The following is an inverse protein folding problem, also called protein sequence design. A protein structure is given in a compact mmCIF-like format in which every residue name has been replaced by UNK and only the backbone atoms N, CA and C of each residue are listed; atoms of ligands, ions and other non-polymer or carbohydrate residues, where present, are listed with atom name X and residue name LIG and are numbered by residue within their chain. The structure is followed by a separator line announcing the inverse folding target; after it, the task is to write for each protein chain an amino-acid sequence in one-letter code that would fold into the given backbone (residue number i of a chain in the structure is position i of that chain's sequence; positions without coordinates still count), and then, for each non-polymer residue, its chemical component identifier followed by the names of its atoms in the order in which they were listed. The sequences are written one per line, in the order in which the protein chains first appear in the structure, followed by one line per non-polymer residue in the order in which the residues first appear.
data_IF_647022006261
#
_entry.id   IF_647022006261
#
_cell.length_a   1.000
_cell.length_b   1.000
_cell.length_c   1.000
_cell.angle_alpha   90.00
_cell.angle_beta   90.00
_cell.angle_gamma   90.00
#
_symmetry.space_group_name_H-M   'P 1'
#
loop_
_entity.id
_entity.type
_entity.pdbx_description
1 polymer ?
#
# COMPACT_ATOMS: atom_id res chain seq x y z
N UNK A 1 2.57 52.72 -52.84
CA UNK A 1 2.80 51.34 -51.60
C UNK A 1 2.78 50.07 -52.06
N UNK A 2 3.55 49.65 -52.71
CA UNK A 2 3.68 48.24 -53.38
C UNK A 2 5.27 47.85 -53.85
N UNK A 3 6.10 47.51 -52.33
CA UNK A 3 7.10 46.61 -52.41
C UNK A 3 7.30 46.02 -51.08
N UNK A 4 6.44 45.91 -49.96
CA UNK A 4 6.94 45.60 -48.87
C UNK A 4 5.77 43.61 -48.40
N UNK A 5 5.11 43.41 -49.68
CA UNK A 5 4.73 42.24 -49.68
C UNK A 5 5.45 40.80 -50.06
N UNK A 6 6.91 41.37 -49.94
CA UNK A 6 7.70 39.86 -50.62
C UNK A 6 8.35 39.04 -49.63
N UNK A 7 8.52 39.67 -48.03
CA UNK A 7 9.22 39.21 -47.09
C UNK A 7 8.23 38.17 -46.46
N UNK A 8 7.34 38.33 -46.76
CA UNK A 8 6.28 37.07 -45.68
C UNK A 8 6.06 35.77 -46.33
N UNK A 9 6.73 35.72 -47.88
CA UNK A 9 6.30 34.72 -48.92
C UNK A 9 7.55 33.79 -49.12
N UNK A 10 8.36 34.09 -47.77
CA UNK A 10 10.19 32.78 -48.13
C UNK A 10 10.16 31.95 -46.88
N UNK A 11 9.35 32.45 -46.01
CA UNK A 11 9.09 31.52 -44.67
C UNK A 11 8.15 30.28 -44.91
N UNK A 12 7.28 30.61 -45.16
CA UNK A 12 6.10 29.34 -45.52
C UNK A 12 6.55 28.38 -46.92
N UNK A 13 8.28 28.92 -47.52
CA UNK A 13 8.14 28.35 -48.81
C UNK A 13 9.26 26.73 -48.02
N UNK A 14 9.60 27.23 -46.82
CA UNK A 14 10.82 26.14 -46.25
C UNK A 14 10.62 25.06 -45.53
N UNK A 15 9.09 24.74 -45.34
CA UNK A 15 8.58 23.25 -44.60
C UNK A 15 7.94 22.37 -45.63
N UNK A 16 7.79 23.11 -47.19
CA UNK A 16 7.00 22.51 -48.16
C UNK A 16 7.95 21.84 -49.47
N UNK A 17 8.84 21.64 -49.13
CA UNK A 17 9.88 21.05 -49.78
C UNK A 17 10.45 19.60 -49.39
N UNK A 18 9.49 19.01 -48.22
CA UNK A 18 10.17 17.89 -47.87
C UNK A 18 8.94 16.59 -47.78
N UNK A 19 7.38 16.71 -48.39
CA UNK A 19 6.79 15.89 -47.96
C UNK A 19 6.21 15.87 -49.54
N UNK A 20 6.82 15.86 -50.58
CA UNK A 20 5.84 15.54 -51.83
C UNK A 20 7.02 13.97 -52.16
N UNK A 21 7.30 13.20 -51.62
CA UNK A 21 7.34 12.06 -52.38
C UNK A 21 7.11 10.79 -51.18
N UNK A 22 5.75 10.72 -50.80
CA UNK A 22 5.49 8.92 -51.10
C UNK A 22 3.63 9.50 -50.20
N UNK A 23 2.81 8.78 -51.28
CA UNK A 23 1.44 9.41 -51.10
C UNK A 23 1.10 8.17 -49.57
N UNK A 24 0.31 8.75 -49.21
CA UNK A 24 -0.83 7.76 -48.16
C UNK A 24 -2.17 8.53 -48.19
N UNK A 25 -2.92 8.72 -48.60
CA UNK A 25 -5.03 9.21 -48.66
C UNK A 25 -5.19 8.68 -46.65
N UNK A 26 -5.20 9.66 -46.02
CA UNK A 26 -6.18 10.28 -45.27
C UNK A 26 -6.79 11.70 -44.96
N UNK A 27 -7.88 11.26 -44.91
CA UNK A 27 -8.56 12.37 -44.54
C UNK A 27 -8.88 13.43 -43.39
N UNK A 28 -7.96 13.16 -42.61
CA UNK A 28 -7.69 13.65 -41.61
C UNK A 28 -6.63 14.78 -41.92
N UNK A 29 -5.66 14.63 -42.46
CA UNK A 29 -4.37 15.60 -42.85
C UNK A 29 -4.91 16.61 -43.23
N UNK A 30 -6.35 16.44 -43.84
CA UNK A 30 -6.26 17.24 -45.03
C UNK A 30 -7.83 18.52 -44.23
N UNK A 31 -8.23 18.30 -43.09
CA UNK A 31 -8.60 19.32 -42.12
C UNK A 31 -8.08 20.10 -40.93
N UNK A 32 -6.42 19.21 -41.12
CA UNK A 32 -5.56 19.81 -40.06
C UNK A 32 -4.91 20.93 -41.04
N UNK A 33 -4.57 20.53 -42.35
CA UNK A 33 -4.19 21.73 -42.54
C UNK A 33 -5.01 22.25 -43.60
N UNK A 34 -6.09 22.29 -43.46
CA UNK A 34 -7.00 23.45 -43.30
C UNK A 34 -7.41 24.18 -42.59
N UNK A 35 -7.42 23.73 -41.79
CA UNK A 35 -7.14 24.19 -40.14
C UNK A 35 -6.17 25.06 -39.99
N UNK A 36 -5.27 24.78 -40.04
CA UNK A 36 -3.78 25.72 -40.12
C UNK A 36 -3.72 26.65 -41.29
N UNK A 37 -4.22 26.12 -42.11
CA UNK A 37 -4.18 27.26 -43.70
C UNK A 37 -4.99 28.21 -43.23
N UNK A 38 -6.24 27.77 -42.74
CA UNK A 38 -7.80 29.38 -42.52
C UNK A 38 -6.87 29.97 -40.96
N UNK A 39 -6.56 29.84 -40.33
CA UNK A 39 -6.12 30.57 -39.18
C UNK A 39 -4.69 31.36 -39.36
N UNK A 40 -3.61 31.28 -41.00
CA UNK A 40 -2.93 31.34 -41.30
C UNK A 40 -3.23 32.75 -41.98
N UNK A 41 -4.68 32.53 -43.02
CA UNK A 41 -4.95 33.53 -44.01
C UNK A 41 -5.86 34.64 -42.83
N UNK A 42 -6.45 34.07 -41.79
CA UNK A 42 -7.42 35.35 -41.37
C UNK A 42 -7.17 36.65 -40.98
N UNK A 43 -6.76 37.56 -41.65
CA UNK A 43 -7.10 39.13 -40.91
C UNK A 43 -7.40 39.26 -39.79
N UNK A 44 -6.94 38.19 -38.92
CA UNK A 44 -7.34 38.98 -37.23
C UNK A 44 -6.88 40.24 -36.71
N UNK A 45 -7.74 41.18 -35.84
CA UNK A 45 -7.83 42.78 -35.99
C UNK A 45 -7.76 42.90 -34.20
N UNK A 46 -7.88 41.82 -33.35
CA UNK A 46 -8.01 41.92 -31.90
C UNK A 46 -7.16 40.44 -31.69
N UNK A 47 -6.57 40.32 -30.20
CA UNK A 47 -6.30 39.07 -29.85
C UNK A 47 -6.66 39.71 -28.34
N UNK A 48 -7.20 38.60 -27.62
CA UNK A 48 -7.10 38.79 -26.10
C UNK A 48 -6.64 38.03 -25.43
N UNK A 49 -5.51 38.15 -24.18
CA UNK A 49 -5.36 36.53 -23.41
C UNK A 49 -6.04 36.53 -22.44
N UNK A 50 -6.36 35.59 -21.92
CA UNK A 50 -7.38 35.15 -20.38
C UNK A 50 -6.29 33.87 -19.82
N UNK A 51 -6.52 34.33 -18.18
CA UNK A 51 -6.44 33.26 -17.23
C UNK A 51 -7.24 32.85 -16.53
N UNK A 52 -7.48 31.69 -15.62
CA UNK A 52 -8.35 31.48 -14.61
C UNK A 52 -8.23 32.57 -13.12
N UNK A 53 -6.89 33.06 -13.01
CA UNK A 53 -6.33 33.65 -11.94
C UNK A 53 -5.16 34.49 -12.35
N UNK A 54 -4.93 35.14 -11.69
CA UNK A 54 -3.81 35.81 -12.10
C UNK A 54 -2.58 36.22 -11.05
N UNK A 55 -3.19 35.45 -9.23
CA UNK A 55 -1.91 35.65 -8.39
C UNK A 55 -1.69 33.78 -8.23
N UNK A 56 -0.83 33.74 -7.87
CA UNK A 56 -0.58 32.05 -7.91
C UNK A 56 1.06 32.02 -6.89
N UNK A 57 1.05 30.89 -6.14
CA UNK A 57 2.17 31.15 -5.22
C UNK A 57 3.58 29.86 -6.06
N UNK A 58 4.81 30.18 -5.64
CA UNK A 58 5.94 29.53 -6.35
C UNK A 58 5.47 28.50 -6.11
N UNK A 59 6.57 27.58 -7.50
CA UNK A 59 5.92 25.89 -7.54
C UNK A 59 4.17 26.13 -8.21
N UNK A 60 3.34 27.18 -8.03
CA UNK A 60 2.15 26.35 -8.84
C UNK A 60 2.39 26.55 -10.49
N UNK A 61 0.94 25.92 -11.10
CA UNK A 61 0.99 25.64 -12.51
C UNK A 61 0.05 26.56 -12.88
N UNK A 62 -0.31 27.51 -13.76
CA UNK A 62 -1.57 28.22 -14.27
C UNK A 62 -1.63 28.22 -16.07
N UNK A 63 -2.56 27.48 -16.57
CA UNK A 63 -2.91 27.56 -18.29
C UNK A 63 -3.19 29.17 -18.48
N UNK A 64 -2.86 29.55 -19.26
CA UNK A 64 -3.19 30.53 -20.48
C UNK A 64 -3.86 30.26 -21.37
N UNK A 65 -5.00 31.45 -22.04
CA UNK A 65 -5.39 30.86 -22.95
C UNK A 65 -5.29 32.24 -23.97
N UNK A 66 -5.61 32.51 -25.45
CA UNK A 66 -5.67 33.55 -26.03
C UNK A 66 -7.14 33.22 -27.38
N UNK A 67 -7.76 34.47 -27.01
CA UNK A 67 -8.76 34.17 -28.73
C UNK A 67 -8.74 35.70 -29.31
N UNK A 68 -8.44 35.24 -30.63
CA UNK A 68 -8.44 35.85 -31.52
C UNK A 68 -10.17 36.37 -32.25
N UNK A 69 -10.26 37.53 -32.35
CA UNK A 69 -11.24 37.88 -33.52
C UNK A 69 -10.94 38.57 -34.93
N UNK A 70 -11.70 38.27 -35.64
CA UNK A 70 -11.48 37.85 -37.30
C UNK A 70 -11.96 39.71 -37.61
N UNK A 71 -12.17 40.10 -38.79
CA UNK A 71 -12.86 41.50 -39.09
C UNK A 71 -14.12 40.87 -39.42
N UNK A 72 -14.44 39.80 -39.54
CA UNK A 72 -16.12 39.76 -39.45
C UNK A 72 -16.44 39.65 -38.06
N UNK A 73 -15.99 39.63 -36.54
CA UNK A 73 -16.07 39.67 -35.35
C UNK A 73 -16.09 38.28 -35.19
N UNK A 74 -15.47 37.10 -35.85
CA UNK A 74 -15.43 35.65 -35.16
C UNK A 74 -14.33 35.12 -34.36
N UNK A 75 -14.53 34.93 -32.94
CA UNK A 75 -13.61 34.45 -31.95
C UNK A 75 -13.54 33.32 -32.31
N UNK A 76 -12.01 32.97 -32.02
CA UNK A 76 -10.93 31.81 -32.37
C UNK A 76 -10.24 31.54 -31.77
N UNK A 77 -9.95 30.24 -30.96
CA UNK A 77 -8.99 29.52 -30.23
C UNK A 77 -7.66 29.83 -30.85
N UNK A 78 -6.57 30.85 -30.14
CA UNK A 78 -5.39 30.82 -31.28
C UNK A 78 -4.35 30.11 -29.81
N UNK A 79 -4.72 29.56 -28.90
CA UNK A 79 -3.54 29.54 -27.70
C UNK A 79 -2.49 28.94 -28.04
N UNK A 80 -2.38 27.63 -28.66
CA UNK A 80 -1.33 27.41 -29.62
C UNK A 80 -0.54 27.75 -30.58
N UNK A 81 -1.14 28.95 -31.41
CA UNK A 81 -0.70 29.55 -32.31
C UNK A 81 0.16 31.15 -32.05
N UNK A 82 -0.23 31.43 -30.38
CA UNK A 82 0.73 32.88 -29.88
C UNK A 82 1.50 32.27 -29.69
N UNK A 83 3.17 32.82 -29.71
CA UNK A 83 4.31 32.76 -29.43
C UNK A 83 3.92 33.89 -27.93
N UNK A 84 3.91 32.79 -26.23
CA UNK A 84 3.41 33.51 -24.89
C UNK A 84 5.08 33.32 -24.50
N UNK A 85 5.11 34.30 -24.22
CA UNK A 85 6.45 35.01 -23.25
C UNK A 85 6.19 35.93 -21.88
N UNK A 86 7.15 35.30 -20.80
CA UNK A 86 6.91 36.25 -19.42
C UNK A 86 7.91 37.62 -19.65
N UNK A 87 7.67 38.62 -18.75
CA UNK A 87 8.47 39.63 -18.97
C UNK A 87 10.00 38.85 -17.93
N UNK A 88 9.51 38.47 -17.06
CA UNK A 88 10.83 37.30 -15.84
C UNK A 88 10.78 36.35 -15.91
N UNK A 89 11.48 35.35 -16.99
CA UNK A 89 11.36 34.08 -16.67
C UNK A 89 11.53 33.55 -15.26
N UNK A 90 12.35 34.20 -14.38
CA UNK A 90 12.86 33.69 -13.13
C UNK A 90 11.42 33.70 -12.60
N UNK A 91 10.76 34.73 -12.36
CA UNK A 91 9.22 34.65 -11.81
C UNK A 91 8.04 33.71 -12.03
N UNK A 92 8.23 33.77 -13.42
CA UNK A 92 6.85 32.93 -14.38
C UNK A 92 7.62 32.19 -14.99
N UNK A 93 7.79 31.00 -15.97
CA UNK A 93 8.17 30.64 -16.78
C UNK A 93 7.15 29.57 -17.78
N UNK A 94 6.42 30.15 -18.93
CA UNK A 94 5.58 29.87 -19.40
C UNK A 94 5.80 28.60 -20.87
N UNK A 95 5.29 27.68 -21.04
CA UNK A 95 5.72 27.03 -22.59
C UNK A 95 5.28 27.27 -23.60
N UNK A 96 4.92 26.83 -24.63
CA UNK A 96 4.00 27.13 -25.74
C UNK A 96 2.90 26.98 -26.39
N UNK A 97 2.51 25.90 -25.03
CA UNK A 97 1.08 26.00 -25.27
C UNK A 97 0.19 26.76 -24.10
N UNK A 98 1.18 27.49 -23.47
CA UNK A 98 0.45 28.62 -22.45
C UNK A 98 0.67 28.11 -21.36
N UNK A 99 0.90 27.34 -20.78
CA UNK A 99 1.52 26.53 -18.90
C UNK A 99 2.30 27.24 -18.49
N UNK A 100 2.08 28.28 -17.74
CA UNK A 100 3.42 28.89 -17.10
C UNK A 100 3.24 28.30 -15.60
N UNK A 101 4.49 28.21 -14.96
CA UNK A 101 4.78 27.56 -13.86
C UNK A 101 5.40 28.68 -13.33
N UNK A 102 5.05 29.20 -11.93
CA UNK A 102 5.31 30.26 -10.84
C UNK A 102 6.70 29.63 -10.26
N UNK A 103 7.97 30.92 -10.00
CA UNK A 103 9.02 30.34 -10.20
C UNK A 103 9.41 30.63 -8.39
N UNK A 104 9.24 32.27 -8.60
CA UNK A 104 9.87 33.39 -7.33
C UNK A 104 8.76 34.43 -7.39
N UNK A 105 8.81 35.12 -6.23
CA UNK A 105 7.79 36.21 -5.77
C UNK A 105 8.08 37.30 -6.59
N UNK A 106 7.21 37.88 -7.24
CA UNK A 106 7.31 39.35 -8.52
C UNK A 106 6.11 39.34 -9.14
N UNK A 107 6.10 40.51 -9.82
CA UNK A 107 4.92 40.87 -10.75
C UNK A 107 5.69 40.56 -12.35
N UNK A 108 4.72 40.06 -13.12
CA UNK A 108 5.19 40.01 -14.37
C UNK A 108 3.98 40.05 -15.32
N UNK A 109 4.31 40.87 -16.54
CA UNK A 109 3.20 40.86 -17.77
C UNK A 109 4.24 39.31 -18.60
N UNK A 110 2.28 38.09 -18.37
CA UNK A 110 2.67 37.34 -19.39
C UNK A 110 2.13 37.35 -20.88
N UNK A 111 2.68 37.47 -22.49
CA UNK A 111 2.29 38.23 -23.57
C UNK A 111 1.87 37.01 -24.39
N UNK A 112 0.58 37.32 -24.61
CA UNK A 112 0.57 36.34 -26.12
C UNK A 112 1.26 37.26 -27.31
N UNK A 113 1.37 36.83 -28.48
CA UNK A 113 1.87 37.60 -29.34
C UNK A 113 1.68 36.64 -30.52
N UNK A 114 0.75 37.45 -31.72
CA UNK A 114 0.41 36.58 -33.17
C UNK A 114 0.95 37.84 -34.17
N UNK A 115 1.99 37.62 -35.22
CA UNK A 115 2.37 38.55 -35.73
C UNK A 115 2.63 39.97 -34.91
N UNK A 116 1.78 40.82 -35.48
CA UNK A 116 1.68 42.37 -34.97
C UNK A 116 0.57 43.01 -33.27
N UNK A 117 -0.23 41.78 -33.46
CA UNK A 117 -1.45 41.50 -32.50
C UNK A 117 -0.56 41.25 -30.69
N UNK A 118 -0.62 42.00 -30.15
CA UNK A 118 -0.08 41.25 -28.92
C UNK A 118 -1.34 41.53 -27.72
N UNK A 119 -1.48 40.66 -26.91
CA UNK A 119 -2.16 40.94 -25.08
C UNK A 119 -1.49 40.39 -24.47
N UNK A 120 -1.37 41.26 -22.94
CA UNK A 120 -0.37 41.26 -21.79
C UNK A 120 -1.50 40.97 -20.33
N UNK A 121 -1.28 40.18 -19.87
CA UNK A 121 -1.89 39.60 -18.61
C UNK A 121 -0.88 39.90 -17.28
N UNK A 122 -0.69 41.12 -16.77
CA UNK A 122 -0.71 41.07 -15.55
C UNK A 122 -0.64 39.92 -14.62
N UNK A 123 0.46 39.40 -14.52
CA UNK A 123 0.51 37.95 -13.07
C UNK A 123 1.36 38.41 -12.09
N UNK A 124 1.10 38.00 -10.97
CA UNK A 124 1.26 38.48 -9.45
C UNK A 124 2.02 37.23 -9.06
N UNK A 125 3.35 36.45 -9.05
CA UNK A 125 3.30 35.62 -8.31
C UNK A 125 4.00 36.38 -6.90
N UNK A 126 3.20 36.25 -5.38
CA UNK A 126 3.29 35.99 -4.21
C UNK A 126 3.19 34.64 -3.22
N UNK A 127 3.92 34.84 -2.74
CA UNK A 127 4.00 33.55 -1.35
C UNK A 127 2.69 34.13 -0.73
N UNK A 128 1.25 33.60 -0.55
CA UNK A 128 0.11 33.78 0.72
C UNK A 128 0.80 33.67 1.72
N UNK A 129 0.25 34.27 2.98
CA UNK A 129 0.76 34.48 4.01
C UNK A 129 -0.78 33.36 5.00
N UNK A 130 0.29 32.32 5.92
CA UNK A 130 -0.64 31.47 6.57
C UNK A 130 -1.23 32.33 7.08
N UNK A 131 -2.61 31.87 7.48
CA UNK A 131 -3.43 32.88 8.13
C UNK A 131 -4.40 32.09 9.30
N UNK A 132 -4.44 30.79 8.69
CA UNK A 132 -4.58 29.94 10.32
C UNK A 132 -3.80 28.48 9.95
N UNK A 133 -4.11 27.78 11.04
CA UNK A 133 -3.80 26.50 11.32
C UNK A 133 -5.00 25.62 11.15
N UNK A 134 -4.95 24.21 10.05
CA UNK A 134 -6.00 23.53 10.03
C UNK A 134 -5.59 22.04 10.40
N UNK A 135 -6.16 21.40 11.81
CA UNK A 135 -5.62 20.57 12.48
C UNK A 135 -6.37 19.69 12.37
N UNK A 136 -6.04 18.13 12.42
CA UNK A 136 -7.09 16.81 12.23
C UNK A 136 -6.48 15.92 12.74
N UNK A 137 -7.07 15.28 13.77
CA UNK A 137 -8.10 15.64 14.46
C UNK A 137 -7.84 16.71 16.14
N UNK A 138 -9.25 17.56 16.09
CA UNK A 138 -8.88 18.40 17.39
C UNK A 138 -8.62 17.83 18.95
N UNK A 139 -9.07 16.77 18.86
CA UNK A 139 -8.59 15.65 19.70
C UNK A 139 -8.38 14.70 19.84
N UNK A 140 -7.53 14.26 21.14
CA UNK A 140 -7.15 12.70 20.84
C UNK A 140 -7.03 12.33 22.47
N UNK A 141 -7.23 10.95 22.20
CA UNK A 141 -7.69 10.07 23.53
C UNK A 141 -6.94 9.01 23.88
N UNK A 142 -5.65 9.10 24.42
CA UNK A 142 -4.62 7.89 24.32
C UNK A 142 -4.36 7.45 25.61
N UNK A 143 -4.00 5.82 25.63
CA UNK A 143 -2.89 5.49 27.11
C UNK A 143 -1.43 5.45 26.04
N UNK A 144 -0.90 5.07 27.46
CA UNK A 144 0.85 5.28 27.51
C UNK A 144 1.18 4.01 26.50
N UNK A 145 0.39 3.47 25.50
CA UNK A 145 0.84 2.52 24.88
C UNK A 145 0.27 2.75 23.26
N UNK A 146 -0.45 3.90 23.13
CA UNK A 146 -1.11 4.13 21.60
C UNK A 146 -0.04 5.39 21.39
N UNK A 147 -0.08 5.72 20.16
CA UNK A 147 0.08 6.69 19.96
C UNK A 147 -0.81 7.69 18.50
N UNK A 148 -0.84 8.76 18.54
CA UNK A 148 -1.87 9.31 17.87
C UNK A 148 -1.42 10.45 16.49
N UNK A 149 -1.50 9.81 15.43
CA UNK A 149 -1.17 11.20 14.09
C UNK A 149 -1.88 12.40 14.04
N UNK A 150 -1.73 13.49 14.14
CA UNK A 150 -1.88 14.82 13.91
C UNK A 150 -1.44 15.17 12.15
N UNK A 151 -2.36 15.12 11.30
CA UNK A 151 -2.43 16.55 9.86
C UNK A 151 -2.91 17.64 10.56
N UNK A 152 -1.56 18.34 9.76
CA UNK A 152 -1.56 19.55 9.48
C UNK A 152 -1.74 20.14 8.36
N UNK A 153 -2.56 21.10 8.14
CA UNK A 153 -2.79 21.86 6.67
C UNK A 153 -2.67 23.53 6.95
N UNK A 154 -2.87 24.27 5.89
CA UNK A 154 -2.77 25.90 6.41
C UNK A 154 -3.95 26.66 5.17
N UNK A 155 -4.74 27.62 6.08
CA UNK A 155 -5.83 28.51 4.89
C UNK A 155 -4.99 29.36 4.68
N UNK A 156 -4.58 29.76 3.47
CA UNK A 156 -3.26 31.36 3.41
C UNK A 156 -4.71 32.62 2.93
N UNK A 157 -4.19 33.97 2.67
CA UNK A 157 -4.86 35.29 2.69
C UNK A 157 -5.25 35.20 0.85
N UNK A 158 -4.91 34.10 0.56
CA UNK A 158 -5.34 34.03 -1.02
C UNK A 158 -6.55 33.47 -0.77
N UNK A 159 -7.05 33.28 -0.19
CA UNK A 159 -8.75 31.90 0.15
C UNK A 159 -8.22 30.14 0.05
N UNK A 160 -6.57 29.80 -0.76
CA UNK A 160 -6.44 28.62 -0.66
C UNK A 160 -5.93 27.45 0.72
N UNK A 161 -6.34 26.41 0.97
CA UNK A 161 -5.96 25.07 1.72
C UNK A 161 -4.99 24.70 1.34
N UNK A 162 -4.43 24.31 2.27
CA UNK A 162 -2.61 23.42 1.40
C UNK A 162 -2.01 22.96 2.82
N UNK A 163 -1.27 21.81 2.54
CA UNK A 163 -0.17 21.32 3.31
C UNK A 163 0.73 22.62 3.73
N UNK A 164 1.11 22.09 4.74
CA UNK A 164 1.97 23.64 5.38
C UNK A 164 4.00 22.83 4.39
N UNK A 165 4.42 24.00 4.10
CA UNK A 165 5.65 23.38 3.87
C UNK A 165 6.62 24.14 4.51
N UNK A 166 7.80 23.20 4.97
CA UNK A 166 8.90 23.05 5.74
C UNK A 166 8.33 22.92 7.44
N UNK A 167 9.29 23.06 8.24
CA UNK A 167 8.82 22.52 9.57
C UNK A 167 7.71 23.24 11.03
N UNK A 168 6.67 22.65 11.25
CA UNK A 168 6.27 23.23 12.06
C UNK A 168 6.51 23.01 13.68
N UNK A 169 6.80 23.73 14.28
CA UNK A 169 7.23 23.84 15.68
C UNK A 169 6.13 23.37 16.51
N UNK A 170 6.27 22.27 17.61
CA UNK A 170 5.21 21.88 18.27
C UNK A 170 5.96 22.53 20.06
N UNK A 171 4.61 22.37 20.76
CA UNK A 171 5.22 22.84 22.28
C UNK A 171 3.85 22.29 23.19
N UNK A 172 3.95 21.88 24.29
CA UNK A 172 3.16 20.93 24.67
C UNK A 172 2.34 22.40 26.24
N UNK A 173 1.17 22.16 26.66
CA UNK A 173 0.98 23.24 27.94
C UNK A 173 1.47 22.46 29.04
N UNK A 174 1.74 20.51 28.68
CA UNK A 174 1.93 19.74 30.04
C UNK A 174 2.55 18.96 29.52
N UNK A 175 4.49 18.77 28.99
CA UNK A 175 5.05 17.71 28.91
C UNK A 175 5.02 16.62 29.40
N UNK A 176 4.62 16.47 30.51
CA UNK A 176 4.60 15.44 31.32
C UNK A 176 3.21 14.50 30.76
N UNK A 177 2.15 14.95 30.68
CA UNK A 177 1.24 14.56 30.29
C UNK A 177 1.32 14.54 28.61
N UNK A 178 1.62 14.93 27.61
CA UNK A 178 1.98 14.50 26.16
C UNK A 178 2.59 15.38 25.77
N UNK A 179 3.51 14.97 24.66
CA UNK A 179 4.46 15.37 23.60
C UNK A 179 4.13 15.08 22.19
N UNK A 180 4.43 15.81 21.16
CA UNK A 180 4.37 15.75 19.88
C UNK A 180 5.76 15.39 19.11
N UNK A 181 5.87 14.64 18.49
CA UNK A 181 6.96 14.97 17.35
C UNK A 181 6.87 14.90 16.27
N UNK A 182 7.31 16.02 15.35
CA UNK A 182 7.06 16.16 14.45
C UNK A 182 7.50 15.56 13.08
N UNK A 183 6.30 14.77 12.08
CA UNK A 183 6.24 13.73 11.22
C UNK A 183 5.71 14.68 9.88
N UNK A 184 6.68 14.71 9.05
CA UNK A 184 6.12 15.97 7.70
C UNK A 184 5.53 17.12 8.26
N UNK A 185 4.75 17.46 7.08
CA UNK A 185 3.36 18.16 7.69
C UNK A 185 2.98 18.03 8.87
N UNK A 186 2.46 17.23 9.86
CA UNK A 186 1.87 16.76 10.73
C UNK A 186 3.21 16.75 12.04
N UNK A 187 2.21 15.99 13.26
CA UNK A 187 2.97 15.06 14.38
C UNK A 187 2.63 13.83 14.76
N UNK A 188 3.16 13.13 14.85
CA UNK A 188 3.20 11.89 16.53
C UNK A 188 2.77 12.09 17.28
N UNK A 189 1.94 11.79 17.86
CA UNK A 189 1.64 12.45 19.84
C UNK A 189 2.00 11.13 20.35
N UNK A 190 2.12 11.59 21.51
CA UNK A 190 2.48 9.84 22.73
C UNK A 190 2.36 10.81 23.80
N UNK A 191 1.41 10.17 24.98
CA UNK A 191 1.06 10.51 26.32
C UNK A 191 2.04 9.88 27.06
N UNK A 192 2.42 10.52 28.30
CA UNK A 192 3.23 9.25 29.40
C UNK A 192 2.70 9.48 30.50
N UNK A 193 1.50 10.20 31.24
CA UNK A 193 1.07 10.20 31.92
C UNK A 193 -0.93 10.63 31.78
N UNK A 194 -1.65 9.87 32.97
CA UNK A 194 -2.64 10.69 32.58
C UNK A 194 -3.12 12.10 33.59
N UNK A 195 -3.86 12.76 32.19
CA UNK A 195 -4.49 14.02 32.19
C UNK A 195 -4.93 14.84 31.19
N UNK A 196 -4.49 16.11 31.08
CA UNK A 196 -5.21 16.88 29.72
C UNK A 196 -3.56 17.77 29.47
N UNK A 197 -3.66 17.95 28.10
CA UNK A 197 -2.63 18.62 27.78
C UNK A 197 -2.72 19.42 26.12
N UNK A 198 -2.82 20.36 26.03
CA UNK A 198 -2.79 20.99 24.79
C UNK A 198 -1.77 21.14 24.20
N UNK A 199 -1.68 20.50 23.28
CA UNK A 199 -0.45 20.82 21.66
C UNK A 199 -0.49 21.94 21.17
N UNK A 200 0.17 22.70 20.73
CA UNK A 200 -0.13 23.80 19.93
C UNK A 200 1.21 24.02 18.95
N UNK A 201 0.60 23.74 18.05
CA UNK A 201 1.37 23.91 16.23
C UNK A 201 1.68 25.07 16.27
N UNK A 202 2.93 25.65 15.68
CA UNK A 202 3.17 26.96 15.51
C UNK A 202 3.96 27.16 13.67
N UNK A 203 3.77 28.02 13.11
CA UNK A 203 4.54 28.57 11.75
C UNK A 203 4.04 29.87 11.52
N UNK A 204 5.70 30.53 11.49
CA UNK A 204 5.46 32.15 10.76
C UNK A 204 4.34 33.14 12.03
N UNK A 205 4.55 32.89 13.32
CA UNK A 205 3.60 33.27 14.46
C UNK A 205 2.49 33.07 14.46
N UNK A 206 2.05 31.90 13.24
CA UNK A 206 0.32 31.68 13.72
C UNK A 206 0.38 30.06 14.27
N UNK A 207 -0.69 29.96 15.12
CA UNK A 207 -0.18 28.59 15.86
C UNK A 207 -2.10 28.13 15.49
N UNK A 208 -1.90 26.67 15.88
CA UNK A 208 -3.06 26.05 15.95
C UNK A 208 -3.24 24.97 16.92
N UNK A 209 -4.32 24.31 17.84
CA UNK A 209 -4.27 23.91 18.92
C UNK A 209 -5.08 22.15 18.78
N UNK A 210 -4.45 21.52 19.39
CA UNK A 210 -5.53 20.15 19.57
C UNK A 210 -5.32 19.85 21.35
N UNK A 211 -6.28 19.07 21.46
CA UNK A 211 -6.40 19.07 22.87
C UNK A 211 -6.20 17.51 22.59
N UNK A 212 -5.24 16.74 24.08
CA UNK A 212 -4.95 15.77 24.26
C UNK A 212 -5.31 15.22 25.57
N UNK A 213 -6.21 14.09 25.63
CA UNK A 213 -6.41 13.60 26.82
C UNK A 213 -5.64 12.19 27.29
N UNK A 214 -4.77 11.72 28.40
CA UNK A 214 -3.69 11.26 28.61
C UNK A 214 -4.71 10.41 29.72
N UNK A 215 -5.62 9.05 29.17
CA UNK A 215 -6.09 7.87 29.79
C UNK A 215 -4.82 7.40 30.86
N UNK A 216 -5.31 6.75 32.04
CA UNK A 216 -4.76 6.29 33.41
C UNK A 216 -3.47 5.67 32.78
N UNK A 217 -2.41 5.78 33.77
CA UNK A 217 -0.86 5.48 33.48
C UNK A 217 -0.83 3.81 33.64
N UNK A 218 -0.04 3.01 32.82
CA UNK A 218 -0.04 1.89 33.05
C UNK A 218 0.73 0.92 34.08
N UNK A 219 0.11 0.54 34.87
CA UNK A 219 0.87 0.21 36.57
C UNK A 219 1.21 -1.05 36.05
N UNK A 220 0.98 -2.14 35.11
CA UNK A 220 1.30 -3.56 34.47
C UNK A 220 0.76 -3.78 33.49
N UNK A 221 1.52 -4.95 32.72
CA UNK A 221 1.62 -5.15 31.97
C UNK A 221 2.11 -7.05 31.87
N UNK A 222 1.14 -7.88 31.65
CA UNK A 222 0.98 -9.59 31.40
C UNK A 222 1.04 -9.75 29.70
N UNK A 223 1.58 -10.85 30.12
CA UNK A 223 2.09 -11.61 28.42
C UNK A 223 0.67 -13.15 28.61
N UNK A 224 0.35 -13.53 27.59
CA UNK A 224 -0.27 -14.79 27.60
C UNK A 224 -0.35 -15.41 25.88
N UNK A 225 -0.60 -16.48 25.64
CA UNK A 225 -0.20 -17.32 26.68
C UNK A 225 1.77 -17.42 27.24
N UNK A 226 1.52 -18.05 28.50
CA UNK A 226 2.99 -18.43 28.82
C UNK A 226 3.47 -19.87 28.74
N UNK A 227 4.52 -19.52 28.51
CA UNK A 227 5.19 -20.89 27.82
C UNK A 227 5.19 -21.74 26.98
N UNK A 228 4.27 -20.87 25.78
CA UNK A 228 3.59 -21.28 25.10
C UNK A 228 4.85 -22.92 23.86
N UNK A 229 4.26 -23.77 23.35
CA UNK A 229 4.68 -24.89 22.89
C UNK A 229 4.03 -24.63 21.18
N UNK A 230 4.88 -24.28 20.18
CA UNK A 230 4.53 -24.02 18.71
C UNK A 230 5.33 -24.69 17.72
N UNK A 231 4.91 -25.74 16.91
CA UNK A 231 5.41 -26.78 16.32
C UNK A 231 5.42 -25.58 14.71
N UNK A 232 6.68 -25.95 14.47
CA UNK A 232 7.29 -25.17 13.41
C UNK A 232 6.59 -25.63 11.99
N UNK A 233 6.52 -23.78 11.80
CA UNK A 233 5.81 -23.52 10.45
C UNK A 233 3.76 -23.26 10.51
N UNK A 234 4.08 -23.29 12.32
CA UNK A 234 2.66 -23.02 12.92
C UNK A 234 3.15 -21.17 13.15
N UNK A 235 1.40 -20.93 13.63
CA UNK A 235 1.22 -19.72 14.21
C UNK A 235 0.86 -19.44 15.83
N UNK A 236 1.22 -19.11 16.36
CA UNK A 236 0.77 -18.61 18.08
C UNK A 236 -0.14 -17.34 18.27
N UNK A 237 -0.87 -17.16 18.49
CA UNK A 237 -1.72 -15.79 18.88
C UNK A 237 -0.94 -15.18 20.42
N UNK A 238 -0.22 -14.57 20.94
CA UNK A 238 0.38 -13.64 22.22
C UNK A 238 -0.70 -12.49 22.35
N UNK A 239 -1.29 -12.36 23.43
CA UNK A 239 -2.14 -11.16 24.15
C UNK A 239 -1.27 -10.67 25.08
N UNK A 240 -1.14 -9.50 24.81
CA UNK A 240 -0.95 -8.46 26.35
C UNK A 240 -2.78 -8.03 27.47
N UNK A 241 -2.45 -7.76 28.62
CA UNK A 241 -2.95 -7.06 29.35
C UNK A 241 -2.50 -6.14 29.84
N UNK A 242 -2.90 -4.66 29.98
CA UNK A 242 -2.33 -3.95 30.36
C UNK A 242 -2.81 -3.73 31.98
N UNK A 243 -2.72 -3.06 33.41
CA UNK A 243 -3.06 -2.81 34.24
C UNK A 243 -3.19 -1.65 34.45
N UNK A 244 -3.91 -0.58 34.98
CA UNK A 244 -3.83 1.00 34.98
C UNK A 244 -3.97 1.63 36.34
N UNK A 245 -3.26 2.38 36.85
CA UNK A 245 -3.56 2.78 37.81
C UNK A 245 -4.52 3.50 38.90
N UNK A 246 -5.79 3.18 37.94
CA UNK A 246 -6.97 3.53 37.97
C UNK A 246 -7.50 2.12 39.13
N UNK A 247 -6.92 1.10 38.98
CA UNK A 247 -7.22 -0.34 38.96
C UNK A 247 -7.91 -0.75 37.99
N UNK A 248 -7.95 -0.19 36.65
CA UNK A 248 -9.08 -1.16 35.55
C UNK A 248 -7.78 -2.11 34.90
N UNK A 249 -8.31 -3.19 33.82
CA UNK A 249 -7.37 -3.79 33.33
C UNK A 249 -8.19 -4.26 31.83
N UNK A 250 -7.40 -4.61 30.82
CA UNK A 250 -8.12 -4.71 29.48
C UNK A 250 -6.97 -4.79 28.38
N UNK A 251 -7.51 -5.30 27.10
CA UNK A 251 -6.40 -5.35 26.16
C UNK A 251 -5.03 -4.72 25.64
N UNK A 252 -3.96 -4.73 25.66
CA UNK A 252 -3.22 -3.67 24.87
C UNK A 252 -2.23 -4.63 23.78
N UNK A 253 -3.42 -5.68 23.24
CA UNK A 253 -2.03 -6.50 22.18
C UNK A 253 -2.12 -5.69 20.86
N UNK A 254 -2.53 -4.84 20.76
CA UNK A 254 -2.64 -4.31 19.00
C UNK A 254 -1.25 -2.85 19.64
N UNK A 255 -1.73 -2.36 20.30
CA UNK A 255 -0.37 -1.40 20.87
C UNK A 255 1.00 -1.85 21.43
N UNK A 256 0.78 -3.20 21.98
CA UNK A 256 1.86 -3.39 22.03
C UNK A 256 3.47 -4.04 20.88
N UNK A 257 4.25 -3.64 21.36
CA UNK A 257 5.76 -3.78 20.53
C UNK A 257 6.49 -5.22 20.93
N UNK A 258 5.69 -6.33 20.12
CA UNK A 258 6.55 -7.70 20.13
C UNK A 258 7.83 -7.72 19.48
N UNK A 259 8.51 -8.94 19.74
CA UNK A 259 10.01 -9.34 19.74
C UNK A 259 10.01 -10.60 20.35
N UNK A 260 11.15 -11.30 19.88
CA UNK A 260 11.63 -12.37 20.48
C UNK A 260 13.33 -12.26 20.24
N UNK A 261 13.56 -13.11 21.26
CA UNK A 261 15.22 -13.04 21.45
C UNK A 261 15.96 -13.31 20.77
N UNK A 262 15.04 -14.66 19.82
CA UNK A 262 16.24 -14.83 18.66
C UNK A 262 15.47 -15.35 17.67
N UNK A 263 15.08 -14.48 16.64
CA UNK A 263 14.51 -14.34 15.09
C UNK A 263 14.84 -15.37 14.44
N UNK A 264 15.70 -16.01 14.53
CA UNK A 264 16.09 -17.13 13.81
C UNK A 264 15.13 -18.67 14.10
N UNK A 265 14.49 -18.28 14.94
CA UNK A 265 13.74 -19.61 15.79
C UNK A 265 12.19 -19.35 15.59
N UNK A 266 11.65 -17.96 16.11
CA UNK A 266 10.24 -17.49 15.44
C UNK A 266 10.32 -16.12 15.11
N UNK A 267 9.47 -15.02 14.68
CA UNK A 267 9.50 -14.06 14.31
C UNK A 267 7.60 -13.72 14.60
N UNK A 268 7.36 -12.60 15.03
CA UNK A 268 6.07 -12.08 14.64
C UNK A 268 5.74 -11.34 13.34
N UNK A 269 4.53 -11.15 13.39
CA UNK A 269 3.59 -10.69 11.98
C UNK A 269 3.41 -8.98 12.31
N UNK A 270 4.27 -8.15 11.50
CA UNK A 270 4.58 -6.62 11.23
C UNK A 270 2.81 -5.96 10.80
N UNK A 271 1.83 -6.88 10.66
CA UNK A 271 0.24 -6.72 10.02
C UNK A 271 0.00 -7.42 10.88
N UNK A 272 0.08 -8.33 12.11
CA UNK A 272 -0.73 -9.25 12.94
C UNK A 272 -0.32 -9.24 14.24
N UNK A 273 -0.79 -7.74 15.01
CA UNK A 273 0.04 -7.57 16.32
C UNK A 273 -0.12 -9.07 17.55
N UNK A 274 0.76 -9.84 17.85
CA UNK A 274 0.93 -10.54 18.90
C UNK A 274 0.92 -11.88 17.79
N UNK A 275 0.80 -12.19 16.43
CA UNK A 275 0.71 -12.98 15.89
C UNK A 275 2.26 -13.44 15.98
N UNK A 276 2.62 -14.66 16.62
CA UNK A 276 3.98 -15.34 16.37
C UNK A 276 4.26 -16.41 15.58
N UNK A 277 5.01 -16.49 14.87
CA UNK A 277 5.45 -17.60 13.44
C UNK A 277 6.40 -18.59 13.92
N UNK A 278 6.15 -19.98 14.19
CA UNK A 278 7.81 -20.77 14.23
C UNK A 278 8.25 -21.16 13.02
N UNK A 279 9.44 -20.23 13.46
CA UNK A 279 10.60 -21.33 11.59
C UNK A 279 11.63 -22.24 12.54
N UNK A 280 11.78 -22.22 13.48
CA UNK A 280 13.24 -23.69 13.63
C UNK A 280 12.41 -24.16 15.02
N UNK A 281 13.27 -25.43 15.68
CA UNK A 281 12.83 -25.82 16.52
C UNK A 281 13.99 -25.19 17.61
N UNK A 282 13.72 -24.82 18.71
CA UNK A 282 14.30 -24.50 19.71
C UNK A 282 13.69 -23.83 21.28
N UNK A 283 14.41 -23.02 21.72
CA UNK A 283 13.54 -22.06 22.59
C UNK A 283 14.05 -20.65 22.25
N UNK A 284 13.46 -19.86 22.59
CA UNK A 284 13.16 -17.94 22.92
C UNK A 284 12.42 -17.39 23.59
N UNK A 285 12.47 -16.64 23.93
CA UNK A 285 11.90 -15.75 24.41
C UNK A 285 10.90 -14.27 24.42
N UNK A 286 10.10 -14.35 24.17
CA UNK A 286 8.41 -13.49 23.62
C UNK A 286 9.14 -12.09 24.65
N UNK A 287 9.27 -11.24 23.93
CA UNK A 287 9.25 -9.80 24.75
C UNK A 287 8.10 -8.97 24.40
N UNK A 288 7.29 -8.55 25.11
CA UNK A 288 6.02 -7.42 24.83
C UNK A 288 6.36 -5.68 25.43
N UNK A 289 6.33 -5.23 24.81
CA UNK A 289 6.75 -3.76 25.22
C UNK A 289 5.94 -2.75 25.34
N UNK A 290 4.84 -2.20 26.36
CA UNK A 290 4.10 -1.15 26.15
C UNK A 290 4.16 0.12 27.53
N UNK A 291 4.13 1.12 26.72
CA UNK A 291 3.98 2.38 28.16
C UNK A 291 5.25 1.80 28.98
N UNK A 292 6.63 1.57 27.81
CA UNK A 292 7.90 1.91 28.67
C UNK A 292 8.12 0.70 29.66
N UNK A 293 7.12 -0.58 30.18
CA UNK A 293 6.82 -1.88 30.71
C UNK A 293 7.37 -2.76 29.82
N UNK A 294 7.69 -3.74 30.09
CA UNK A 294 8.30 -4.71 29.55
C UNK A 294 7.78 -6.13 30.53
N UNK A 295 6.96 -6.86 29.27
CA UNK A 295 6.13 -7.90 29.66
C UNK A 295 7.52 -9.15 29.12
N UNK A 296 7.49 -10.56 29.72
CA UNK A 296 8.06 -11.87 28.76
C UNK A 296 7.76 -13.12 29.12
N UNK A 297 7.52 -13.65 28.55
CA UNK A 297 7.38 -15.13 28.41
C UNK A 297 7.91 -16.08 27.37
N UNK A 298 8.31 -17.32 27.77
CA UNK A 298 9.02 -18.50 26.84
C UNK A 298 8.51 -18.88 25.75
N UNK A 299 8.79 -18.57 24.86
CA UNK A 299 8.30 -19.97 23.91
C UNK A 299 9.04 -21.04 23.35
N UNK A 300 8.61 -22.53 23.21
CA UNK A 300 9.47 -23.49 22.78
C UNK A 300 8.75 -24.03 21.28
N UNK A 301 9.42 -24.27 20.69
CA UNK A 301 9.57 -24.14 18.85
C UNK A 301 10.00 -25.46 18.93
N UNK A 302 8.94 -26.99 18.31
CA UNK A 302 9.39 -27.84 18.09
C UNK A 302 9.12 -28.63 16.61
N UNK A 303 9.49 -29.24 16.17
CA UNK A 303 9.51 -30.10 15.19
C UNK A 303 8.08 -30.98 15.57
N UNK A 304 7.36 -31.13 14.60
CA UNK A 304 6.08 -31.84 14.95
C UNK A 304 7.27 -33.73 14.57
N UNK A 305 6.66 -34.66 15.69
CA UNK A 305 6.84 -35.76 15.45
C UNK A 305 5.48 -36.53 14.96
N UNK A 306 5.62 -38.25 14.36
CA UNK A 306 5.43 -39.14 13.49
C UNK A 306 4.71 -39.63 15.13
N UNK A 307 3.60 -39.12 15.48
CA UNK A 307 2.60 -40.28 16.65
C UNK A 307 2.09 -41.76 16.12
N UNK A 308 1.98 -42.04 14.93
CA UNK A 308 1.34 -43.10 13.99
C UNK A 308 0.36 -42.83 12.80
N UNK A 309 0.91 -43.56 12.09
CA UNK A 309 0.00 -43.98 10.88
C UNK A 309 -1.32 -44.69 10.68
N UNK A 310 -2.03 -44.67 9.72
CA UNK A 310 -3.52 -45.25 9.81
C UNK A 310 -4.10 -45.06 8.82
N UNK A 311 -4.24 -46.63 8.35
CA UNK A 311 -4.68 -47.05 7.14
C UNK A 311 -6.51 -46.53 6.84
N UNK A 312 -6.56 -46.24 5.83
CA UNK A 312 -8.10 -45.50 5.64
C UNK A 312 -8.69 -45.00 6.99
N UNK A 313 -8.35 -44.25 7.88
CA UNK A 313 -8.40 -43.61 9.01
C UNK A 313 -8.81 -45.01 10.58
N UNK A 314 -7.59 -45.31 10.27
CA UNK A 314 -7.85 -46.87 11.58
C UNK A 314 -8.30 -47.79 11.23
N UNK A 315 -9.26 -47.35 9.91
CA UNK A 315 -9.83 -48.62 9.73
C UNK A 315 -9.63 -50.37 9.92
N UNK A 316 -9.33 -50.62 11.15
CA UNK A 316 -9.23 -52.38 11.23
C UNK A 316 -10.11 -53.94 9.98
N UNK A 317 -10.89 -53.15 9.28
CA UNK A 317 -11.40 -54.03 8.36
C UNK A 317 -12.18 -53.58 7.43
N UNK A 318 -11.97 -54.08 6.62
CA UNK A 318 -12.99 -53.00 5.13
C UNK A 318 -13.20 -54.66 4.27
N UNK A 319 -14.93 -54.50 4.11
CA UNK A 319 -15.53 -55.57 3.10
C UNK A 319 -15.66 -54.98 1.89
N UNK A 320 -15.49 -55.82 1.00
CA UNK A 320 -15.70 -55.52 -0.25
C UNK A 320 -16.33 -56.12 -1.64
N UNK A 321 -16.85 -56.66 -2.39
CA UNK A 321 -17.19 -56.80 -3.61
C UNK A 321 -16.33 -57.34 -4.23
N UNK A 322 -16.49 -58.64 -4.90
CA UNK A 322 -15.68 -58.97 -6.17
C UNK A 322 -15.13 -57.69 -7.10
N UNK A 323 -16.44 -56.44 -7.30
CA UNK A 323 -16.64 -55.57 -8.04
C UNK A 323 -15.85 -54.55 -7.90
N UNK A 324 -15.50 -54.34 -6.38
CA UNK A 324 -14.69 -53.41 -6.19
C UNK A 324 -13.13 -53.40 -6.56
N UNK A 325 -13.05 -53.68 -7.52
CA UNK A 325 -11.29 -53.87 -8.35
C UNK A 325 -10.89 -52.67 -8.14
N UNK A 326 -9.57 -52.19 -8.19
CA UNK A 326 -8.85 -50.65 -8.20
C UNK A 326 -9.44 -50.38 -6.88
N UNK A 327 -9.75 -50.64 -6.09
CA UNK A 327 -10.00 -49.85 -4.55
C UNK A 327 -8.76 -48.93 -4.01
N UNK A 328 -8.86 -47.96 -3.52
CA UNK A 328 -7.46 -47.69 -3.56
C UNK A 328 -7.52 -46.87 -2.05
N UNK A 329 -6.68 -47.83 -1.17
CA UNK A 329 -6.26 -47.76 0.55
C UNK A 329 -5.53 -46.48 0.36
N UNK A 330 -5.71 -45.69 1.63
CA UNK A 330 -4.52 -44.25 1.66
C UNK A 330 -4.47 -43.90 3.08
N UNK A 331 -2.85 -43.97 3.51
CA UNK A 331 -2.18 -44.06 4.66
C UNK A 331 -2.01 -42.65 4.85
N UNK A 332 -2.59 -42.46 6.24
CA UNK A 332 -2.37 -40.98 6.74
C UNK A 332 -1.63 -41.00 8.38
N UNK A 333 -0.40 -40.08 7.99
CA UNK A 333 0.56 -40.10 9.02
C UNK A 333 -0.44 -39.23 10.25
N UNK A 334 -0.40 -39.29 11.45
CA UNK A 334 -0.91 -38.18 12.42
C UNK A 334 0.57 -38.05 13.21
N UNK A 335 0.54 -36.70 13.57
CA UNK A 335 1.75 -36.59 14.27
C UNK A 335 1.27 -36.44 15.67
N UNK A 336 2.37 -36.15 16.95
CA UNK A 336 1.93 -35.26 18.02
C UNK A 336 1.27 -33.95 18.25
N UNK A 337 1.13 -33.50 17.56
CA UNK A 337 0.38 -31.89 17.44
C UNK A 337 -1.02 -32.05 16.68
N UNK A 338 -1.88 -33.42 16.21
CA UNK A 338 -2.94 -33.75 15.54
C UNK A 338 -2.93 -33.78 14.69
N UNK A 339 -1.66 -32.91 14.00
CA UNK A 339 -1.70 -32.58 12.48
C UNK A 339 -1.39 -33.87 11.58
N UNK A 340 -2.59 -34.18 10.10
CA UNK A 340 -2.25 -34.73 8.84
C UNK A 340 -2.06 -35.01 8.03
N UNK A 341 -1.15 -35.86 7.26
CA UNK A 341 -0.90 -35.90 5.74
C UNK A 341 -0.84 -36.84 5.58
N UNK A 342 -1.29 -36.81 4.20
CA UNK A 342 -2.04 -38.43 2.92
C UNK A 342 -0.45 -38.60 3.04
N UNK A 343 0.55 -39.69 2.97
CA UNK A 343 1.62 -40.31 2.70
C UNK A 343 1.11 -41.71 2.13
N UNK A 344 0.09 -42.12 1.40
CA UNK A 344 -0.04 -42.99 0.45
C UNK A 344 1.08 -43.67 -0.53
N UNK A 345 1.63 -42.28 -1.67
CA UNK A 345 2.70 -42.45 -2.19
C UNK A 345 4.07 -42.32 -2.06
N UNK A 346 4.14 -42.37 -0.05
CA UNK A 346 5.44 -42.51 0.12
C UNK A 346 5.75 -43.75 0.89
N UNK A 347 4.69 -44.43 1.29
CA UNK A 347 4.24 -45.32 2.07
C UNK A 347 4.82 -46.84 1.69
N UNK A 348 5.20 -48.28 1.54
CA UNK A 348 5.54 -49.42 1.48
C UNK A 348 4.59 -49.55 2.03
N UNK A 349 3.98 -50.31 0.83
CA UNK A 349 2.86 -50.88 0.83
C UNK A 349 3.16 -52.34 0.76
N UNK A 350 2.63 -53.51 1.53
CA UNK A 350 2.63 -55.23 1.83
C UNK A 350 1.52 -56.01 2.21
N UNK A 351 0.99 -57.31 0.93
CA UNK A 351 0.31 -58.17 1.55
C UNK A 351 1.30 -59.35 2.69
N UNK A 352 0.37 -59.23 3.75
CA UNK A 352 1.27 -60.03 4.88
C UNK A 352 0.25 -61.35 5.32
N UNK A 353 -0.43 -62.09 3.89
CA UNK A 353 -0.96 -62.82 4.55
C UNK A 353 -0.41 -64.19 3.61
N UNK A 354 -0.60 -65.69 3.84
CA UNK A 354 0.35 -66.71 3.39
C UNK A 354 -0.16 -67.55 2.40
N UNK A 355 -1.29 -67.67 1.97
CA UNK A 355 -2.18 -68.19 0.71
C UNK A 355 -3.11 -67.99 -0.11
N UNK A 356 -3.81 -66.99 -0.38
CA UNK A 356 -4.41 -66.18 -1.15
C UNK A 356 -4.02 -65.69 -2.30
N UNK A 357 -4.27 -65.71 -3.01
CA UNK A 357 -3.93 -64.00 -4.10
C UNK A 357 -4.51 -63.67 -5.06
N UNK A 358 -5.90 -63.90 -4.19
CA UNK A 358 -7.32 -63.15 -4.88
C UNK A 358 -7.05 -61.73 -4.49
N UNK A 359 -6.44 -61.10 -3.75
CA UNK A 359 -6.60 -59.68 -3.48
C UNK A 359 -4.87 -59.27 -2.97
N UNK A 360 -4.74 -58.44 -4.01
CA UNK A 360 -3.17 -57.62 -4.39
C UNK A 360 -3.15 -56.26 -3.65
N UNK A 361 -1.87 -55.55 -3.40
CA UNK A 361 -1.82 -54.48 -2.90
C UNK A 361 -0.94 -53.62 -3.74
N UNK A 362 -0.97 -52.95 -4.34
CA UNK A 362 0.16 -52.15 -5.51
C UNK A 362 1.28 -51.47 -4.49
N UNK A 363 2.36 -51.32 -5.05
CA UNK A 363 3.63 -50.64 -3.90
C UNK A 363 4.30 -50.04 -5.03
N UNK A 364 3.57 -49.90 -6.58
CA UNK A 364 3.85 -49.33 -7.35
C UNK A 364 4.13 -47.50 -7.42
N UNK A 365 5.04 -46.78 -7.84
CA UNK A 365 4.89 -45.47 -8.34
C UNK A 365 3.20 -45.11 -9.28
N UNK A 366 2.30 -44.47 -8.53
CA UNK A 366 1.24 -43.80 -9.04
C UNK A 366 0.31 -44.58 -8.64
N UNK A 367 0.23 -46.28 -8.21
CA UNK A 367 -0.82 -46.76 -7.88
C UNK A 367 -0.70 -47.40 -6.47
N UNK A 368 0.02 -46.93 -5.75
CA UNK A 368 0.48 -46.90 -4.47
C UNK A 368 -0.47 -47.42 -3.30
N UNK A 369 -1.15 -48.78 -2.66
CA UNK A 369 -2.80 -49.00 -1.76
C UNK A 369 -3.42 -49.08 -2.75
N UNK A 370 -3.64 -49.27 -3.86
CA UNK A 370 -4.40 -49.68 -5.17
C UNK A 370 -4.31 -51.12 -4.89
N UNK A 371 -5.69 -51.64 -4.68
CA UNK A 371 -6.51 -53.50 -4.74
C UNK A 371 -6.55 -53.89 -6.18
N UNK A 372 -5.80 -54.43 -6.44
CA UNK A 372 -6.69 -55.71 -7.33
C UNK A 372 -7.38 -57.10 -6.54
N UNK A 373 -8.51 -57.11 -7.02
CA UNK A 373 -9.41 -58.23 -6.81
C UNK A 373 -10.18 -58.86 -7.77
N UNK A 374 -9.37 -60.12 -7.58
CA UNK A 374 -9.87 -61.22 -8.62
C UNK A 374 -10.77 -62.41 -8.38
N UNK A 375 -11.15 -62.34 -6.44
CA UNK A 375 -11.84 -63.66 -6.27
C UNK A 375 -12.47 -63.10 -5.05
N UNK A 376 -13.03 -64.23 -4.53
CA UNK A 376 -13.40 -64.23 -3.32
C UNK A 376 -12.46 -64.49 -2.30
N UNK A 377 -12.19 -63.93 -1.05
CA UNK A 377 -10.96 -64.32 -0.23
C UNK A 377 -10.70 -63.08 0.90
N UNK A 378 -9.60 -63.33 2.09
CA UNK A 378 -9.09 -62.74 2.59
C UNK A 378 -7.26 -62.05 2.72
N UNK A 379 -7.18 -60.44 2.46
CA UNK A 379 -5.89 -61.15 3.03
C UNK A 379 -5.83 -59.64 4.24
N UNK A 380 -4.61 -59.89 5.20
CA UNK A 380 -4.00 -58.59 5.28
C UNK A 380 -2.78 -58.00 4.63
N UNK A 381 -3.34 -56.66 4.45
CA UNK A 381 -2.68 -55.37 4.10
C UNK A 381 -1.90 -54.73 4.94
N UNK A 382 -0.57 -54.01 4.93
CA UNK A 382 0.54 -53.09 5.78
C UNK A 382 1.02 -52.01 4.61
N UNK A 383 0.96 -51.39 5.79
CA UNK A 383 1.32 -49.51 4.87
C UNK A 383 2.39 -49.41 6.19
N UNK A 384 3.96 -49.47 5.75
CA UNK A 384 4.65 -48.35 6.51
C UNK A 384 5.12 -47.28 6.17
N UNK A 385 5.31 -46.39 6.76
CA UNK A 385 6.20 -45.24 6.91
C UNK A 385 7.06 -45.08 7.76
N UNK A 386 8.15 -44.17 7.17
CA UNK A 386 9.47 -44.11 8.09
C UNK A 386 9.37 -44.70 9.62
N UNK A 387 9.18 -46.20 9.73
CA UNK A 387 9.42 -47.08 10.49
C UNK A 387 7.99 -47.20 11.50
N UNK A 388 6.86 -46.69 11.41
CA UNK A 388 5.12 -46.79 11.92
C UNK A 388 4.52 -47.62 10.66
N UNK A 389 3.82 -48.50 11.38
CA UNK A 389 3.67 -49.42 10.43
C UNK A 389 1.54 -49.22 10.94
N UNK A 390 0.82 -49.90 10.63
CA UNK A 390 -0.55 -50.21 10.48
C UNK A 390 -0.95 -51.61 9.50
N UNK A 391 -2.08 -51.81 9.51
CA UNK A 391 -2.65 -53.45 9.38
C UNK A 391 -4.37 -52.93 9.00
N UNK A 392 -4.97 -53.50 8.12
CA UNK A 392 -6.13 -53.64 7.49
C UNK A 392 -6.43 -55.01 7.26
N UNK A 393 -7.24 -55.72 7.66
CA UNK A 393 -7.85 -56.39 7.18
C UNK A 393 -8.77 -56.24 6.25
N UNK A 394 -8.68 -57.17 4.71
CA UNK A 394 -9.58 -56.89 3.82
C UNK A 394 -10.36 -58.08 3.24
N UNK A 395 -11.39 -57.85 3.22
CA UNK A 395 -12.73 -58.95 3.07
C UNK A 395 -13.38 -59.42 2.15
N UNK A 396 -13.51 -59.63 0.67
CA UNK A 396 -14.09 -59.92 -0.30
C UNK A 396 -14.89 -61.09 -0.36
N UNK A 397 -16.24 -60.42 -0.46
CA UNK A 397 -17.53 -61.62 -0.62
C UNK A 397 -17.85 -61.97 -1.44
#
# INVERSE_FOLDING_TARGET
MRQFSMIFKRWALAVVALASLHGCNNNGDVDAFLQAQDVAERDLVEITATAERVLVNPGETIQFSATGVDRAGVNQDISTLVDWASSDRSVVRIDGDGLATAQANGVVMVTARLGHLSDAIETTVNAANLVEFIISPLSLELDECQTGDIAVSGRFDDGSERPLSGDVSWSSSDADVASAVANGTGATVRVHTAGNATLTAEQAGVTGTVQVTGLDTLAGLLVSPENAQVSVGATQAFTTTGNWSDGSSGDATAATRWSVTDETLASFDDDAPGSLEALAAGSTSVIANCGGLTATTNVTTAQSQIDRVEINGGTTRLTLDVNDDGYELFLRVINTDNTTADVTEDAEWSRISSSDTTIQVSDDDGSRGELTITGTGTAFIEATYKGFSDEILIVVE
#
